data_IF_624066700259
#
_entry.id   IF_624066700259
#
_cell.length_a   1.000
_cell.length_b   1.000
_cell.length_c   1.000
_cell.angle_alpha   90.00
_cell.angle_beta   90.00
_cell.angle_gamma   90.00
#
_symmetry.space_group_name_H-M   'P 1'
#
loop_
_entity.id
_entity.type
_entity.pdbx_description
1 polymer ?
#
# COMPACT_ATOMS: atom_id res chain seq x y z
N UNK A 1 -3.19 9.68 -26.54
CA UNK A 1 -4.53 8.79 -26.02
C UNK A 1 -4.76 9.97 -24.21
N UNK A 2 -6.18 10.73 -24.06
CA UNK A 2 -6.64 10.78 -22.59
C UNK A 2 -6.80 10.60 -22.03
N UNK A 3 -6.74 10.34 -20.68
CA UNK A 3 -7.74 9.84 -19.30
C UNK A 3 -9.13 10.62 -19.13
N UNK A 4 -10.00 10.12 -18.89
CA UNK A 4 -11.16 11.08 -18.95
C UNK A 4 -12.25 10.21 -17.12
N UNK A 5 -11.90 9.19 -17.02
CA UNK A 5 -12.65 9.10 -15.56
C UNK A 5 -11.53 7.80 -15.33
N UNK A 6 -11.24 7.85 -13.39
CA UNK A 6 -10.69 6.63 -13.16
C UNK A 6 -11.50 6.35 -11.80
N UNK A 7 -11.47 5.02 -11.76
CA UNK A 7 -12.47 4.63 -10.43
C UNK A 7 -11.29 3.53 -10.25
N UNK A 8 -11.81 3.06 -8.75
CA UNK A 8 -10.70 2.00 -7.78
C UNK A 8 -11.94 1.26 -6.99
N UNK A 9 -11.73 0.26 -7.09
CA UNK A 9 -12.41 -0.98 -6.42
C UNK A 9 -11.77 -2.06 -6.25
N UNK A 10 -12.18 -2.73 -5.04
CA UNK A 10 -11.78 -4.17 -4.85
C UNK A 10 -12.17 -5.26 -5.92
N UNK A 11 -11.56 -6.48 -5.85
CA UNK A 11 -12.46 -7.43 -6.29
C UNK A 11 -11.67 -8.98 -6.12
N UNK A 12 -11.87 -9.41 -4.61
CA UNK A 12 -12.21 -10.51 -3.61
C UNK A 12 -10.38 -9.84 -3.18
N UNK A 13 -8.86 -10.00 -3.18
CA UNK A 13 -7.77 -9.39 -2.80
C UNK A 13 -7.46 -8.89 -3.53
N UNK A 14 -7.51 -8.43 -4.41
CA UNK A 14 -6.98 -7.64 -5.70
C UNK A 14 -7.55 -6.29 -5.59
N UNK A 15 -6.80 -5.07 -6.31
CA UNK A 15 -7.36 -4.06 -6.63
C UNK A 15 -7.78 -4.28 -7.81
N UNK A 16 -8.42 -3.57 -8.37
CA UNK A 16 -8.86 -3.10 -9.84
C UNK A 16 -9.06 -1.47 -9.61
N UNK A 17 -8.01 -1.25 -11.01
CA UNK A 17 -8.06 0.32 -11.20
C UNK A 17 -8.96 0.06 -12.95
N UNK A 18 -10.24 1.38 -13.15
CA UNK A 18 -10.31 1.02 -14.19
C UNK A 18 -10.35 2.42 -15.04
N UNK A 19 -9.56 2.75 -15.94
CA UNK A 19 -9.42 4.19 -16.57
C UNK A 19 -9.90 4.40 -18.23
N UNK A 20 -10.95 4.95 -18.02
CA UNK A 20 -11.70 5.73 -19.61
C UNK A 20 -10.63 6.35 -20.06
N UNK A 21 -10.20 6.33 -21.20
CA UNK A 21 -9.33 6.77 -22.68
C UNK A 21 -10.27 7.38 -23.59
N UNK A 22 -10.02 8.02 -24.03
CA UNK A 22 -10.35 9.15 -24.93
C UNK A 22 -8.87 9.49 -26.13
N UNK A 23 -9.65 9.62 -27.43
CA UNK A 23 -8.56 10.24 -28.39
C UNK A 23 -8.21 8.79 -28.94
N UNK A 24 -6.79 9.05 -29.32
CA UNK A 24 -6.17 7.91 -30.27
C UNK A 24 -6.48 6.06 -30.05
N UNK A 25 -6.46 6.46 -28.16
CA UNK A 25 -7.42 5.01 -27.99
C UNK A 25 -9.09 5.23 -27.10
N UNK A 26 -10.37 4.94 -27.41
CA UNK A 26 -11.29 5.01 -27.19
C UNK A 26 -11.85 3.62 -26.26
N UNK A 27 -11.74 3.67 -25.39
CA UNK A 27 -12.05 2.58 -24.46
C UNK A 27 -11.99 2.65 -23.01
N UNK A 28 -12.19 1.46 -22.38
CA UNK A 28 -11.61 1.09 -20.99
C UNK A 28 -10.67 0.06 -20.48
N UNK A 29 -10.01 0.49 -20.29
CA UNK A 29 -8.76 0.14 -19.77
C UNK A 29 -8.83 -0.77 -18.38
N UNK A 30 -8.97 -1.91 -17.65
CA UNK A 30 -8.41 -2.48 -16.50
C UNK A 30 -7.19 -2.65 -16.30
N UNK A 31 -7.17 -2.51 -15.06
CA UNK A 31 -5.46 -3.07 -14.66
C UNK A 31 -6.01 -4.03 -13.03
N UNK A 32 -6.05 -5.10 -13.00
CA UNK A 32 -5.65 -5.91 -11.75
C UNK A 32 -4.60 -6.66 -11.13
N UNK A 33 -4.60 -6.94 -9.81
CA UNK A 33 -3.60 -6.58 -9.45
C UNK A 33 -3.68 -6.93 -7.87
N UNK A 34 -2.96 -7.57 -7.21
CA UNK A 34 -2.52 -7.77 -5.17
C UNK A 34 -1.67 -6.90 -5.15
N UNK A 35 -1.68 -5.86 -3.63
CA UNK A 35 -0.47 -4.84 -3.17
C UNK A 35 -0.40 -5.79 -2.76
N UNK A 36 1.42 -5.90 -2.77
CA UNK A 36 2.24 -5.97 -1.45
C UNK A 36 3.35 -5.01 -1.32
N UNK A 37 3.90 -5.21 0.09
CA UNK A 37 4.81 -4.23 0.86
C UNK A 37 6.43 -4.99 -0.04
N UNK A 38 6.95 -3.50 -0.59
CA UNK A 38 8.12 -3.54 -1.31
C UNK A 38 9.35 -3.32 -0.17
N UNK A 39 9.97 -4.00 0.67
CA UNK A 39 10.54 -3.43 1.47
C UNK A 39 12.33 -3.16 0.97
N UNK A 40 12.47 -3.24 0.00
CA UNK A 40 13.66 -2.28 -0.47
C UNK A 40 12.88 -0.99 -1.31
N UNK A 41 12.37 -1.15 -1.76
CA UNK A 41 11.80 0.39 -2.08
C UNK A 41 11.07 1.03 -1.24
N UNK A 42 10.49 0.74 -0.05
CA UNK A 42 9.68 1.16 1.16
C UNK A 42 8.33 1.80 0.32
N UNK A 43 7.93 0.98 -0.63
CA UNK A 43 6.25 1.37 -1.24
C UNK A 43 5.28 -0.03 -1.52
N UNK A 44 4.10 0.67 -1.15
CA UNK A 44 2.90 -0.38 -1.89
C UNK A 44 3.17 -0.85 -3.22
N UNK A 45 3.05 -1.99 -3.43
CA UNK A 45 3.20 -1.54 -5.08
C UNK A 45 2.27 -2.85 -5.32
N UNK A 46 1.26 -2.94 -6.47
CA UNK A 46 1.08 -3.45 -7.27
C UNK A 46 1.57 -4.86 -7.91
N UNK A 47 1.36 -5.90 -7.79
CA UNK A 47 1.31 -7.50 -8.96
C UNK A 47 0.29 -7.36 -9.56
N UNK A 48 0.48 -6.90 -10.89
CA UNK A 48 -0.49 -7.01 -11.84
C UNK A 48 -0.39 -8.44 -12.17
N UNK A 49 -1.94 -8.53 -12.16
CA UNK A 49 -2.03 -9.94 -12.92
C UNK A 49 -2.74 -10.48 -14.02
N UNK A 50 -3.65 -9.87 -14.01
CA UNK A 50 -4.46 -8.95 -15.60
C UNK A 50 -4.62 -7.65 -15.83
N UNK A 51 -4.55 -7.42 -17.40
CA UNK A 51 -4.97 -6.45 -17.87
C UNK A 51 -5.79 -6.58 -19.53
N UNK A 52 -6.50 -5.67 -19.56
CA UNK A 52 -7.29 -5.93 -20.42
C UNK A 52 -8.10 -4.25 -20.76
N UNK A 53 -8.08 -4.15 -22.06
CA UNK A 53 -8.58 -2.88 -22.71
C UNK A 53 -10.27 -3.41 -24.24
N UNK A 54 -10.83 -2.80 -22.93
CA UNK A 54 -12.84 -2.53 -23.33
C UNK A 54 -12.45 -1.74 -24.82
N UNK A 55 -12.57 -1.54 -26.12
CA UNK A 55 -12.95 -1.13 -27.07
C UNK A 55 -13.33 -2.08 -28.60
N UNK A 56 -13.90 -0.60 -29.15
CA UNK A 56 -15.00 -0.93 -30.29
C UNK A 56 -13.91 -1.41 -31.56
N UNK A 57 -12.20 -1.05 -31.57
CA UNK A 57 -11.96 -1.14 -32.31
C UNK A 57 -10.59 -2.73 -32.17
N UNK A 58 -10.99 -3.24 -33.19
CA UNK A 58 -10.59 -4.13 -33.08
C UNK A 58 -9.01 -4.30 -33.49
N UNK A 59 -8.32 -3.18 -34.06
CA UNK A 59 -6.94 -3.23 -33.88
C UNK A 59 -6.14 -2.72 -32.63
N UNK A 60 -6.84 -1.98 -31.75
CA UNK A 60 -6.53 -1.76 -30.73
C UNK A 60 -6.42 -2.69 -29.63
N UNK A 61 -7.68 -3.83 -29.76
CA UNK A 61 -7.40 -5.26 -28.88
C UNK A 61 -6.35 -6.14 -28.79
N UNK A 62 -6.06 -6.03 -30.49
CA UNK A 62 -4.38 -6.62 -30.73
C UNK A 62 -3.47 -6.07 -30.47
N UNK A 63 -3.15 -4.87 -30.49
CA UNK A 63 -2.26 -3.78 -29.52
C UNK A 63 -2.19 -4.06 -28.33
N UNK A 64 -3.41 -4.12 -27.82
CA UNK A 64 -3.13 -3.90 -26.03
C UNK A 64 -2.53 -5.63 -25.53
N UNK A 65 -3.02 -7.08 -26.31
CA UNK A 65 -1.88 -8.03 -26.01
C UNK A 65 -0.41 -7.50 -26.06
N UNK A 66 -0.06 -7.32 -27.29
CA UNK A 66 1.22 -6.67 -27.61
C UNK A 66 1.73 -5.98 -26.56
N UNK A 67 1.18 -4.77 -26.30
CA UNK A 67 1.78 -3.81 -25.21
C UNK A 67 1.49 -4.49 -23.74
N UNK A 68 0.96 -5.35 -23.27
CA UNK A 68 0.47 -5.36 -22.25
C UNK A 68 1.52 -6.04 -20.85
N UNK A 69 3.09 -6.67 -21.60
CA UNK A 69 4.03 -6.85 -20.46
C UNK A 69 4.62 -5.31 -20.22
N UNK A 70 4.70 -4.34 -21.25
CA UNK A 70 5.08 -3.19 -21.32
C UNK A 70 4.53 -2.27 -20.03
N UNK A 71 3.29 -2.35 -20.43
CA UNK A 71 2.29 -1.73 -19.33
C UNK A 71 2.10 -2.31 -17.64
N UNK A 72 2.13 -3.92 -18.00
CA UNK A 72 2.30 -4.23 -16.25
C UNK A 72 3.65 -4.07 -15.61
N UNK A 73 4.97 -3.55 -16.32
CA UNK A 73 6.20 -3.53 -15.96
C UNK A 73 6.03 -2.03 -15.37
N UNK A 74 5.72 -1.03 -16.18
CA UNK A 74 5.72 0.51 -16.17
C UNK A 74 4.87 0.40 -14.85
N UNK A 75 3.65 -0.64 -14.68
CA UNK A 75 2.80 -0.49 -12.92
C UNK A 75 3.58 -1.38 -11.63
N UNK A 76 4.18 -2.14 -12.66
CA UNK A 76 5.33 -2.80 -11.23
C UNK A 76 6.40 -2.11 -10.92
N UNK A 77 7.03 -1.68 -11.95
CA UNK A 77 8.63 -0.84 -11.33
C UNK A 77 8.15 1.08 -11.06
N UNK A 78 7.58 1.72 -11.57
CA UNK A 78 7.01 2.94 -11.72
C UNK A 78 6.18 3.48 -10.58
N UNK A 79 5.56 2.77 -10.58
CA UNK A 79 4.62 3.51 -9.72
C UNK A 79 4.61 2.57 -8.52
N UNK A 80 4.23 3.46 -7.00
CA UNK A 80 3.74 2.83 -6.01
C UNK A 80 3.72 4.01 -4.83
N UNK A 81 2.90 3.29 -3.81
CA UNK A 81 2.54 4.61 -2.31
C UNK A 81 3.91 4.44 -1.53
N UNK A 82 4.31 5.48 -1.58
CA UNK A 82 5.66 5.51 -0.54
C UNK A 82 5.35 5.49 1.07
N UNK A 83 5.64 4.48 1.43
CA UNK A 83 5.58 4.51 3.38
C UNK A 83 6.55 5.45 4.09
N UNK A 84 7.94 5.25 3.48
CA UNK A 84 8.88 5.41 4.34
C UNK A 84 8.65 6.48 5.25
N UNK A 85 7.66 7.63 5.02
CA UNK A 85 8.21 8.74 5.88
C UNK A 85 6.80 8.67 7.05
N UNK A 86 5.85 7.33 6.44
CA UNK A 86 4.90 7.02 7.30
C UNK A 86 5.26 5.63 8.36
N UNK A 87 6.45 4.95 7.98
CA UNK A 87 7.12 4.43 8.75
C UNK A 87 8.25 4.90 9.77
N UNK A 88 8.88 6.09 9.44
CA UNK A 88 9.82 6.78 10.32
C UNK A 88 8.78 7.30 11.46
N UNK A 89 7.92 7.98 10.95
CA UNK A 89 6.92 8.65 12.11
C UNK A 89 6.39 8.15 12.97
N UNK A 90 5.63 6.66 12.62
CA UNK A 90 5.00 5.85 13.55
C UNK A 90 6.45 5.35 14.09
N UNK A 91 7.62 5.15 13.85
CA UNK A 91 8.49 4.63 14.85
C UNK A 91 8.75 5.68 15.52
N UNK A 92 9.27 7.22 15.57
CA UNK A 92 9.17 7.92 16.20
C UNK A 92 8.30 7.97 17.20
N UNK A 93 7.14 8.19 17.18
CA UNK A 93 6.07 8.21 17.98
C UNK A 93 5.92 6.95 18.40
N UNK A 94 6.11 5.75 19.04
CA UNK A 94 6.26 4.84 19.35
C UNK A 94 7.27 4.61 20.30
N UNK A 95 8.20 4.79 19.95
CA UNK A 95 9.74 5.06 21.00
C UNK A 95 9.63 6.18 21.96
N UNK A 96 8.91 7.63 21.21
CA UNK A 96 8.71 8.70 21.86
C UNK A 96 7.70 8.22 23.58
N UNK A 97 6.59 7.28 22.66
CA UNK A 97 5.66 6.95 23.73
C UNK A 97 6.32 5.94 24.53
N UNK A 98 7.26 4.96 24.25
CA UNK A 98 8.21 4.05 24.97
C UNK A 98 8.55 4.30 26.29
N UNK A 99 8.75 5.44 26.00
CA UNK A 99 10.07 6.57 27.06
C UNK A 99 9.39 7.45 27.62
N UNK A 100 8.19 7.49 28.12
CA UNK A 100 7.53 8.44 29.38
C UNK A 100 7.07 8.03 30.40
N UNK A 101 7.06 8.66 31.49
CA UNK A 101 6.53 8.06 32.42
C UNK A 101 4.68 8.48 32.33
N UNK A 102 3.62 7.89 32.36
CA UNK A 102 2.47 7.36 32.33
C UNK A 102 1.65 8.63 33.66
N UNK A 103 2.29 7.38 34.55
CA UNK A 103 1.43 8.10 35.51
C UNK A 103 2.56 8.09 36.75
N UNK A 104 2.55 8.84 37.80
CA UNK A 104 3.30 9.08 38.84
C UNK A 104 3.95 7.76 39.45
N UNK A 105 5.33 7.09 39.25
CA UNK A 105 5.77 5.99 40.10
C UNK A 105 5.63 5.02 38.44
N UNK A 106 4.98 4.87 37.66
CA UNK A 106 4.76 4.21 36.48
C UNK A 106 5.45 4.66 35.23
N UNK A 107 6.65 4.50 35.00
CA UNK A 107 7.77 4.45 33.98
C UNK A 107 7.52 3.52 32.55
N UNK A 108 7.29 3.77 31.42
CA UNK A 108 8.00 3.04 30.38
C UNK A 108 9.38 3.24 30.09
N UNK A 109 10.22 2.01 29.53
CA UNK A 109 11.35 2.50 28.83
C UNK A 109 11.22 1.29 27.77
N UNK A 110 11.87 1.69 26.73
CA UNK A 110 11.55 0.99 25.61
C UNK A 110 12.27 1.10 24.42
N UNK A 111 12.19 0.22 22.88
CA UNK A 111 12.76 0.33 21.68
C UNK A 111 12.06 -0.09 20.90
N UNK A 112 11.58 0.34 19.30
CA UNK A 112 10.85 -0.53 18.44
C UNK A 112 12.30 -1.42 17.61
N UNK A 113 12.26 -2.45 17.62
CA UNK A 113 13.50 -3.20 16.90
C UNK A 113 13.10 -3.27 15.26
N UNK A 114 11.42 -3.46 15.17
CA UNK A 114 11.28 -3.93 13.76
C UNK A 114 9.72 -2.96 13.69
N UNK A 115 9.10 -2.34 12.27
CA UNK A 115 7.91 -2.27 12.22
C UNK A 115 7.92 -2.17 10.46
N UNK A 116 6.75 -3.06 9.99
CA UNK A 116 6.54 -3.72 9.02
C UNK A 116 5.34 -3.39 8.95
N UNK A 117 4.50 -3.40 7.43
CA UNK A 117 3.58 -3.42 6.88
C UNK A 117 3.72 -5.56 6.70
N UNK A 118 2.58 -5.72 6.72
CA UNK A 118 2.14 -7.40 6.81
C UNK A 118 1.26 -8.16 6.38
N UNK A 119 0.28 -7.45 6.41
CA UNK A 119 -1.42 -7.82 5.70
C UNK A 119 -1.88 -6.93 4.97
N UNK A 120 -2.53 -6.69 3.62
CA UNK A 120 -3.40 -5.87 3.47
C UNK A 120 -5.10 -6.51 3.33
N UNK A 121 -5.99 -5.62 4.01
CA UNK A 121 -7.05 -6.03 3.72
C UNK A 121 -8.44 -4.83 2.91
N UNK A 122 -8.29 -5.65 2.31
CA UNK A 122 -9.28 -4.80 1.18
C UNK A 122 -10.86 -4.30 1.74
N UNK A 123 -11.24 -3.15 1.41
CA UNK A 123 -12.70 -2.99 1.39
C UNK A 123 -13.09 -2.25 0.41
N UNK A 124 -14.28 -1.60 0.27
CA UNK A 124 -14.72 -0.99 -0.28
C UNK A 124 -14.44 0.51 -0.25
N UNK A 125 -14.53 0.80 0.18
CA UNK A 125 -13.73 2.47 0.44
C UNK A 125 -12.51 2.75 0.83
N UNK A 126 -11.71 1.73 1.48
CA UNK A 126 -10.24 1.91 1.88
C UNK A 126 -9.34 0.28 1.59
N UNK A 127 -8.08 1.08 1.99
CA UNK A 127 -7.13 -0.65 2.18
C UNK A 127 -7.10 -0.11 3.57
N UNK A 128 -7.33 -1.20 4.49
CA UNK A 128 -6.42 -1.50 5.78
C UNK A 128 -5.02 -2.49 5.90
N UNK A 129 -3.84 -1.69 6.32
CA UNK A 129 -2.65 -1.63 6.35
C UNK A 129 -2.09 -2.63 8.02
N UNK A 130 -2.01 -4.03 7.91
CA UNK A 130 -1.74 -4.29 9.32
C UNK A 130 -0.56 -4.08 9.17
N UNK A 131 0.23 -3.35 10.48
CA UNK A 131 1.87 -3.15 10.49
C UNK A 131 1.96 -4.03 11.47
N UNK A 132 2.42 -5.34 11.64
CA UNK A 132 3.33 -5.55 12.83
C UNK A 132 4.45 -5.16 13.34
N UNK A 133 5.15 -4.73 14.69
CA UNK A 133 5.83 -4.21 15.18
C UNK A 133 6.33 -5.20 16.55
N UNK A 134 7.72 -5.25 16.18
CA UNK A 134 8.63 -5.65 17.48
C UNK A 134 9.40 -4.78 18.05
N UNK A 135 9.13 -4.68 19.37
CA UNK A 135 9.34 -4.10 20.44
C UNK A 135 9.72 -4.60 21.57
N UNK A 136 10.74 -3.93 22.35
CA UNK A 136 11.20 -4.20 23.72
C UNK A 136 10.97 -3.15 24.64
N UNK A 137 10.15 -4.27 25.50
CA UNK A 137 9.50 -2.44 26.71
C UNK A 137 9.68 -3.38 28.03
N UNK A 138 10.23 -2.05 28.86
CA UNK A 138 10.36 -2.03 30.65
C UNK A 138 9.78 -1.69 30.89
N UNK A 139 9.05 -1.76 31.99
CA UNK A 139 7.91 -1.13 32.81
C UNK A 139 8.64 -1.48 34.30
N UNK A 140 9.12 0.00 34.81
CA UNK A 140 9.37 0.44 36.01
C UNK A 140 8.57 0.90 36.68
N UNK A 141 8.28 0.38 38.17
CA UNK A 141 7.06 0.73 39.33
C UNK A 141 8.08 1.26 40.44
N UNK A 142 7.62 2.43 40.50
CA UNK A 142 8.24 3.04 41.95
C UNK A 142 7.36 3.80 42.52
N UNK A 143 7.27 3.92 44.00
CA UNK A 143 6.66 5.00 44.81
C UNK A 143 5.47 4.12 45.50
N UNK A 144 4.95 2.91 45.22
CA UNK A 144 4.11 1.79 45.62
C UNK A 144 4.56 1.71 47.15
N UNK A 145 3.54 2.65 48.23
CA UNK A 145 3.56 2.62 49.53
C UNK A 145 2.33 2.14 50.07
N UNK A 146 2.57 0.87 50.53
CA UNK A 146 1.72 -0.06 51.51
C UNK A 146 1.83 0.22 52.13
#
# INVERSE_FOLDING_TARGET
>A
VKITAISVYHEKENIVIEAQTSGEVNGTAFIKGKPFYDAASHKIKLNVTDFNLKTKNFFQKTLTVLFEGKIRRMIENDYGIPLLDIENASRKSMNENFNKEYVKGIRLQGSVMDLKPDQFLLSEKYITIVITTKAQLQMNISGLSF
#
